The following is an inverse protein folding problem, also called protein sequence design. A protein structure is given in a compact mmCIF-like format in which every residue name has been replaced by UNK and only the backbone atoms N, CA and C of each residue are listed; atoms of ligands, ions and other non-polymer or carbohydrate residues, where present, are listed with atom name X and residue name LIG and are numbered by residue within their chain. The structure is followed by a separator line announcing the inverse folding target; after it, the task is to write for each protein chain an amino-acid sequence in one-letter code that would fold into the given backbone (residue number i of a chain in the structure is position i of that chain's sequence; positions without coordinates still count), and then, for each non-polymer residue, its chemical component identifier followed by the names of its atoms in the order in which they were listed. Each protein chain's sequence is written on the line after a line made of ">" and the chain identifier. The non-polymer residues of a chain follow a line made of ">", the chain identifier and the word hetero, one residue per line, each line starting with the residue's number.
data_IF_921997711091
#
_entry.id   IF_921997711091
#
_cell.length_a   1.000
_cell.length_b   1.000
_cell.length_c   1.000
_cell.angle_alpha   90.00
_cell.angle_beta   90.00
_cell.angle_gamma   90.00
#
_symmetry.space_group_name_H-M   'P 1'
#
loop_
_entity.id
_entity.type
_entity.pdbx_description
1 polymer ?
#
# COMPACT_ATOMS: atom_id res chain seq x y z
N UNK A 1 -3.52 -30.92 -1.84
CA UNK A 1 -4.11 -29.76 -1.61
C UNK A 1 -3.24 -28.60 -2.50
N UNK A 2 -4.58 -27.78 -2.98
CA UNK A 2 -4.13 -27.27 -4.30
C UNK A 2 -5.43 -26.23 -4.86
N UNK A 3 -5.64 -25.31 -4.41
CA UNK A 3 -6.67 -24.52 -4.44
C UNK A 3 -6.44 -23.00 -4.21
N UNK A 4 -5.93 -22.82 -3.72
CA UNK A 4 -5.42 -21.26 -3.77
C UNK A 4 -4.78 -20.75 -5.07
N UNK A 5 -5.27 -20.00 -5.95
CA UNK A 5 -4.22 -19.46 -7.42
C UNK A 5 -3.65 -18.49 -6.46
N UNK A 6 -2.48 -18.68 -5.95
CA UNK A 6 -1.48 -17.51 -5.21
C UNK A 6 -0.50 -16.94 -6.13
N UNK A 7 -0.63 -17.49 -7.58
CA UNK A 7 0.14 -16.97 -8.50
C UNK A 7 -1.02 -15.63 -8.88
N UNK A 8 -2.00 -15.99 -9.05
CA UNK A 8 -2.99 -15.40 -9.29
C UNK A 8 -3.04 -13.98 -8.46
N UNK A 9 -3.33 -14.60 -7.27
CA UNK A 9 -2.97 -12.89 -6.15
C UNK A 9 -2.17 -11.90 -5.82
N UNK A 10 -0.63 -12.87 -6.46
CA UNK A 10 0.17 -12.14 -7.09
C UNK A 10 0.34 -11.32 -7.95
N UNK A 11 0.46 -11.89 -9.16
CA UNK A 11 -0.20 -11.02 -10.10
C UNK A 11 -0.99 -10.44 -10.20
N UNK A 12 -2.15 -9.99 -9.52
CA UNK A 12 -3.31 -9.06 -9.50
C UNK A 12 -3.10 -7.88 -8.09
N UNK A 13 -2.01 -8.46 -6.96
CA UNK A 13 -1.18 -7.26 -6.65
C UNK A 13 -0.38 -6.60 -6.99
N UNK A 14 0.08 -7.39 -7.91
CA UNK A 14 1.50 -6.71 -8.66
C UNK A 14 1.10 -5.42 -9.72
N UNK A 15 -0.32 -5.72 -10.57
CA UNK A 15 -1.15 -4.78 -11.05
C UNK A 15 -1.66 -3.29 -10.27
N UNK A 16 -2.19 -3.95 -8.92
CA UNK A 16 -2.55 -3.01 -8.25
C UNK A 16 -1.40 -1.96 -7.58
N UNK A 17 -0.44 -2.88 -7.08
CA UNK A 17 1.01 -2.03 -6.57
C UNK A 17 1.15 -0.91 -7.61
N UNK A 18 1.35 -1.27 -9.16
CA UNK A 18 1.63 -0.47 -10.19
C UNK A 18 0.66 0.75 -9.98
N UNK A 19 -0.99 0.53 -10.41
CA UNK A 19 -1.41 1.58 -10.31
C UNK A 19 -1.78 2.58 -9.20
N UNK A 20 -1.35 1.95 -8.20
CA UNK A 20 -0.95 2.81 -6.71
C UNK A 20 -0.02 3.79 -6.37
N UNK A 21 1.29 2.93 -7.57
CA UNK A 21 2.64 3.97 -7.97
C UNK A 21 2.23 4.87 -9.01
N UNK A 22 1.09 5.11 -10.13
CA UNK A 22 0.89 6.01 -10.80
C UNK A 22 0.28 6.78 -9.81
N UNK A 23 -0.95 6.66 -9.22
CA UNK A 23 -1.87 7.13 -8.23
C UNK A 23 -0.47 8.43 -7.41
N UNK A 24 0.77 7.63 -6.69
CA UNK A 24 1.40 8.47 -5.91
C UNK A 24 2.08 9.59 -6.35
N UNK A 25 2.20 8.95 -8.01
CA UNK A 25 3.05 10.28 -8.65
C UNK A 25 2.10 11.60 -9.25
N UNK A 26 0.82 11.29 -9.44
CA UNK A 26 -0.08 12.40 -9.59
C UNK A 26 -0.07 13.63 -8.27
N UNK A 27 0.13 12.71 -7.01
CA UNK A 27 -0.22 13.86 -5.99
C UNK A 27 -1.53 14.47 -6.07
N UNK A 28 -2.43 14.19 -5.67
CA UNK A 28 -3.42 15.74 -5.13
C UNK A 28 -2.94 16.42 -4.77
N UNK A 29 -3.22 17.79 -5.67
CA UNK A 29 -2.99 19.51 -5.06
C UNK A 29 -4.39 19.05 -4.03
N UNK A 30 -3.54 19.34 -2.61
CA UNK A 30 -4.63 19.82 -1.59
C UNK A 30 -4.97 20.55 -2.29
N UNK A 31 -6.44 21.24 -2.43
CA UNK A 31 -6.54 22.29 -2.86
C UNK A 31 -6.89 22.87 -1.32
N UNK A 32 -6.48 24.38 -1.40
CA UNK A 32 -6.60 24.79 0.44
C UNK A 32 -7.68 24.69 0.86
N UNK A 33 -9.26 25.06 -0.26
CA UNK A 33 -10.39 24.94 0.43
C UNK A 33 -10.94 23.69 0.91
N UNK A 34 -9.53 22.14 1.33
CA UNK A 34 -9.86 20.97 1.78
C UNK A 34 -9.37 21.07 3.21
N UNK A 35 -8.80 21.83 3.55
CA UNK A 35 -8.12 22.23 4.61
C UNK A 35 -9.60 22.32 5.67
N UNK A 36 -10.57 22.62 5.54
CA UNK A 36 -11.74 22.75 6.25
C UNK A 36 -12.85 21.35 5.56
N UNK A 37 -12.04 20.30 5.95
CA UNK A 37 -12.97 18.92 6.48
C UNK A 37 -13.29 19.68 7.74
N UNK A 38 -14.90 19.84 7.65
CA UNK A 38 -16.05 19.46 8.55
C UNK A 38 -16.05 18.66 9.58
N UNK A 39 -15.20 19.00 10.34
CA UNK A 39 -14.39 17.60 10.96
C UNK A 39 -15.57 16.89 12.15
N UNK A 40 -16.96 16.66 11.76
CA UNK A 40 -17.85 15.14 12.76
C UNK A 40 -16.65 14.09 12.99
N UNK A 41 -15.68 13.89 12.80
CA UNK A 41 -15.45 12.45 13.38
C UNK A 41 -13.85 12.77 14.27
N UNK A 42 -13.95 12.27 14.96
CA UNK A 42 -12.69 12.53 15.84
C UNK A 42 -11.56 11.88 15.55
N UNK A 43 -10.23 12.66 15.15
CA UNK A 43 -9.57 12.00 14.82
C UNK A 43 -8.77 10.19 15.06
N UNK A 44 -8.90 10.12 16.29
CA UNK A 44 -8.81 8.75 16.49
C UNK A 44 -9.66 7.90 15.70
N UNK A 45 -11.30 8.51 15.88
CA UNK A 45 -11.71 7.28 14.98
C UNK A 45 -11.49 6.92 13.36
N UNK A 46 -10.55 8.10 12.98
CA UNK A 46 -10.14 7.92 11.34
C UNK A 46 -9.13 7.18 11.63
N UNK A 47 -8.23 7.47 12.32
CA UNK A 47 -6.83 6.43 12.62
C UNK A 47 -6.97 5.16 12.69
N UNK A 48 -8.20 4.44 13.69
CA UNK A 48 -8.29 3.81 13.98
C UNK A 48 -9.36 2.62 13.13
N UNK A 49 -9.88 3.21 12.29
CA UNK A 49 -10.56 2.61 11.37
C UNK A 49 -9.76 2.66 10.30
N UNK A 50 -9.00 3.48 9.60
CA UNK A 50 -8.19 3.12 8.49
C UNK A 50 -7.22 2.37 8.85
N UNK A 51 -6.67 2.20 10.15
CA UNK A 51 -5.46 1.17 10.16
C UNK A 51 -6.41 -0.21 10.73
N UNK A 52 -7.10 -0.61 11.20
CA UNK A 52 -7.97 -1.57 11.33
C UNK A 52 -8.47 -2.12 10.03
N UNK A 53 -8.80 -0.93 9.24
CA UNK A 53 -9.34 -1.51 7.56
C UNK A 53 -7.47 -2.35 6.91
N UNK A 54 -6.52 -1.57 6.74
CA UNK A 54 -5.29 -1.85 6.83
C UNK A 54 -4.88 -3.07 6.86
N UNK A 55 -5.01 -3.67 8.39
CA UNK A 55 -4.58 -4.72 8.81
C UNK A 55 -5.24 -5.99 9.21
N UNK A 56 -6.96 -5.99 8.45
CA UNK A 56 -7.42 -7.15 8.75
C UNK A 56 -7.91 -7.74 7.54
N UNK A 57 -7.09 -9.08 8.19
CA UNK A 57 -6.92 -9.86 7.47
C UNK A 57 -5.59 -10.06 6.95
N UNK A 58 -4.53 -9.42 7.27
CA UNK A 58 -3.24 -9.79 6.52
C UNK A 58 -2.50 -10.97 7.09
N UNK A 59 -1.49 -11.38 6.52
CA UNK A 59 -0.84 -12.71 7.23
C UNK A 59 -0.13 -12.69 8.42
N UNK A 60 -0.03 -11.42 9.07
CA UNK A 60 -0.13 -11.27 10.69
C UNK A 60 -1.08 -11.72 11.26
N UNK A 61 -2.22 -11.21 10.96
CA UNK A 61 -3.62 -11.57 11.52
C UNK A 61 -3.59 -13.02 11.76
N UNK A 62 -2.98 -13.86 10.61
CA UNK A 62 -3.49 -15.78 10.54
C UNK A 62 -2.43 -16.02 10.98
N UNK A 63 -1.06 -15.51 11.41
CA UNK A 63 0.08 -16.13 12.01
C UNK A 63 -0.02 -15.85 14.17
N UNK A 64 -0.70 -14.79 14.30
CA UNK A 64 -1.33 -14.79 15.16
C UNK A 64 -2.20 -15.52 15.46
N UNK A 65 -3.51 -15.51 15.25
CA UNK A 65 -4.41 -17.06 15.29
C UNK A 65 -3.78 -18.19 15.34
N UNK A 66 -3.11 -18.69 14.42
CA UNK A 66 -2.04 -19.86 14.91
C UNK A 66 -1.54 -19.88 15.69
N UNK A 67 -0.66 -19.32 15.97
CA UNK A 67 0.27 -19.34 17.42
C UNK A 67 -0.99 -19.11 18.46
N UNK A 68 -1.87 -18.27 18.52
CA UNK A 68 -2.95 -18.25 19.48
C UNK A 68 -3.54 -19.91 19.65
N UNK A 69 -3.44 -20.73 18.33
CA UNK A 69 -4.48 -21.96 19.11
C UNK A 69 -3.64 -23.07 19.11
N UNK A 70 -2.11 -22.69 19.36
CA UNK A 70 -1.03 -24.02 19.52
C UNK A 70 -0.19 -23.01 21.07
N UNK A 71 -0.47 -21.84 21.72
CA UNK A 71 0.26 -21.53 22.42
C UNK A 71 -0.72 -20.96 23.62
N UNK A 72 -0.49 -20.85 24.73
CA UNK A 72 -1.02 -19.86 25.80
C UNK A 72 -1.91 -18.64 25.26
N UNK A 73 -2.96 -18.55 25.54
CA UNK A 73 -3.20 -17.21 24.98
C UNK A 73 -2.67 -16.48 25.45
N UNK A 74 -2.47 -15.94 26.94
CA UNK A 74 -2.29 -14.56 27.67
C UNK A 74 -0.59 -14.30 27.00
N UNK A 75 0.32 -14.81 26.52
CA UNK A 75 1.77 -14.34 26.04
C UNK A 75 1.61 -14.04 25.10
N UNK A 76 0.46 -14.68 24.02
CA UNK A 76 0.84 -14.67 22.66
C UNK A 76 -0.04 -13.13 22.80
N UNK A 77 -0.92 -13.12 23.09
CA UNK A 77 -1.87 -11.72 23.26
C UNK A 77 -1.11 -10.15 23.94
N UNK A 78 -0.41 -11.03 24.80
CA UNK A 78 0.68 -10.07 25.44
C UNK A 78 1.93 -9.51 24.13
N UNK A 79 2.87 -10.39 23.49
CA UNK A 79 3.41 -10.43 22.82
C UNK A 79 3.06 -9.67 21.33
N UNK A 80 2.09 -10.28 20.82
CA UNK A 80 1.56 -9.53 19.29
C UNK A 80 1.22 -8.25 19.81
N UNK A 81 0.36 -7.87 21.02
CA UNK A 81 0.36 -6.43 21.18
C UNK A 81 1.14 -5.65 21.08
N UNK A 82 2.49 -5.79 21.93
CA UNK A 82 3.54 -5.03 22.35
C UNK A 82 4.50 -5.23 20.74
N UNK A 83 4.37 -6.08 20.63
CA UNK A 83 4.61 -6.21 18.92
C UNK A 83 4.83 -5.27 17.94
N UNK A 84 2.97 -4.92 17.65
CA UNK A 84 2.81 -4.39 16.98
C UNK A 84 2.57 -2.31 17.49
N UNK A 85 2.93 -2.33 19.13
CA UNK A 85 3.22 -1.04 19.65
C UNK A 85 4.18 -0.38 19.19
N UNK A 86 5.23 -1.36 19.38
CA UNK A 86 6.65 -1.44 19.08
C UNK A 86 6.94 -0.94 17.71
N UNK A 87 6.66 -1.46 17.22
CA UNK A 87 6.79 -1.11 15.07
C UNK A 87 5.95 0.04 14.90
N UNK A 88 5.04 0.30 15.31
CA UNK A 88 4.00 1.63 15.27
C UNK A 88 4.94 2.68 15.87
N UNK A 89 5.09 2.56 16.74
CA UNK A 89 5.48 3.45 17.29
C UNK A 89 7.36 3.88 16.68
N UNK A 90 7.73 2.73 16.23
CA UNK A 90 9.22 2.93 15.51
C UNK A 90 8.97 3.44 14.34
N UNK A 91 7.56 3.71 13.60
CA UNK A 91 7.58 3.78 12.19
C UNK A 91 7.11 5.63 12.71
N UNK A 92 6.67 6.25 13.31
CA UNK A 92 6.25 7.43 13.55
C UNK A 92 7.17 7.94 14.41
N UNK A 93 7.93 7.49 15.19
CA UNK A 93 9.48 8.33 15.32
C UNK A 93 10.40 8.21 14.11
N UNK A 94 10.46 7.26 13.28
CA UNK A 94 11.69 7.69 12.09
C UNK A 94 10.87 8.57 11.47
N UNK A 95 9.27 8.37 10.97
CA UNK A 95 8.90 9.12 10.04
C UNK A 95 8.57 10.42 11.26
N UNK A 96 8.41 11.33 12.25
CA UNK A 96 9.05 12.44 12.55
C UNK A 96 10.53 12.87 12.60
N UNK A 97 11.65 12.06 12.15
CA UNK A 97 12.56 12.45 12.00
C UNK A 97 12.82 12.79 10.72
N UNK A 98 12.73 12.12 9.59
CA UNK A 98 12.50 12.07 8.98
C UNK A 98 11.78 13.57 7.72
N UNK A 99 10.91 13.48 8.56
CA UNK A 99 10.23 14.69 8.18
C UNK A 99 10.53 16.08 8.10
N UNK A 100 11.46 16.48 9.19
CA UNK A 100 12.29 17.68 8.76
C UNK A 100 13.27 17.98 8.21
N UNK A 101 13.56 16.74 7.33
CA UNK A 101 14.54 17.18 6.24
C UNK A 101 13.58 16.62 4.48
N UNK A 102 12.73 15.86 4.57
CA UNK A 102 12.24 15.50 2.85
C UNK A 102 11.77 16.40 2.53
N UNK A 103 11.86 16.89 1.59
CA UNK A 103 10.82 17.43 0.60
C UNK A 103 9.23 16.46 0.36
N UNK A 104 8.43 16.92 0.03
CA UNK A 104 7.46 16.03 -0.21
C UNK A 104 7.73 15.60 -1.10
N UNK A 105 8.01 15.87 -2.13
CA UNK A 105 8.36 15.65 -3.80
C UNK A 105 8.98 14.25 -3.54
N UNK A 106 10.40 14.41 -1.93
CA UNK A 106 11.38 13.40 -2.28
C UNK A 106 10.25 11.57 -2.20
N UNK A 107 9.88 12.11 -0.71
CA UNK A 107 8.45 10.95 -0.19
C UNK A 107 7.99 10.43 -0.79
N UNK A 108 6.92 11.07 -1.77
CA UNK A 108 6.51 11.25 -3.06
C UNK A 108 6.90 9.85 -4.20
N UNK A 109 7.78 10.59 -4.78
CA UNK A 109 8.68 9.76 -6.04
C UNK A 109 9.85 8.83 -5.44
N UNK A 110 9.78 8.33 -4.13
CA UNK A 110 10.49 7.38 -2.93
C UNK A 110 9.22 6.36 -3.21
N UNK A 111 8.15 6.96 -2.34
CA UNK A 111 6.93 6.03 -2.09
C UNK A 111 6.64 5.32 -3.96
N UNK A 112 6.73 5.75 -4.85
CA UNK A 112 6.26 5.55 -6.30
C UNK A 112 7.23 4.63 -6.67
N UNK A 113 8.86 4.95 -6.64
CA UNK A 113 9.57 3.90 -6.62
C UNK A 113 9.14 2.26 -6.52
N UNK A 114 8.96 2.79 -5.03
CA UNK A 114 8.88 1.06 -4.04
C UNK A 114 7.85 0.58 -4.14
N UNK A 115 6.76 1.23 -5.03
CA UNK A 115 5.35 0.87 -5.28
C UNK A 115 5.04 -0.28 -6.95
N UNK A 116 6.55 0.39 -7.76
CA UNK A 116 6.78 -0.25 -9.33
C UNK A 116 7.51 -1.18 -8.93
N UNK A 117 8.41 -1.08 -7.97
CA UNK A 117 9.53 -2.27 -8.20
C UNK A 117 8.45 -3.37 -7.18
N UNK A 118 7.85 -3.51 -6.54
CA UNK A 118 7.11 -4.36 -5.69
C UNK A 118 6.22 -4.96 -6.40
N UNK A 119 4.94 -3.65 -7.83
CA UNK A 119 4.36 -4.20 -8.42
C UNK A 119 4.51 -4.87 -9.55
N UNK A 120 6.31 -4.32 -9.96
CA UNK A 120 6.69 -5.43 -11.65
C UNK A 120 7.16 -6.71 -11.09
N UNK A 121 8.06 -7.20 -9.57
CA UNK A 121 8.48 -8.01 -9.26
C UNK A 121 6.54 -8.95 -9.00
N UNK A 122 5.83 -8.66 -8.11
CA UNK A 122 4.89 -9.14 -7.83
C UNK A 122 4.34 -9.89 -8.99
N UNK A 123 3.57 -9.14 -10.37
CA UNK A 123 3.52 -9.54 -11.81
C UNK A 123 4.75 -10.51 -12.58
N UNK A 124 6.12 -10.28 -12.06
CA UNK A 124 6.89 -11.47 -12.76
C UNK A 124 6.51 -12.56 -11.98
N UNK A 125 6.89 -12.85 -10.43
CA UNK A 125 6.45 -13.58 -9.73
C UNK A 125 5.16 -15.07 -10.13
N UNK A 126 3.89 -13.95 -10.10
CA UNK A 126 2.74 -14.39 -10.11
C UNK A 126 2.05 -14.81 -11.39
N UNK A 127 3.15 -14.61 -12.46
CA UNK A 127 3.03 -14.09 -14.16
C UNK A 127 4.05 -14.89 -14.82
N UNK A 128 4.56 -15.89 -14.16
CA UNK A 128 5.65 -16.85 -15.11
C UNK A 128 4.80 -18.20 -15.06
N UNK A 129 3.12 -18.15 -15.07
CA UNK A 129 2.64 -20.00 -15.18
C UNK A 129 1.93 -19.12 -16.78
N UNK A 130 1.81 -17.48 -16.71
CA UNK A 130 0.07 -17.24 -17.43
C UNK A 130 0.94 -17.13 -18.56
N UNK A 131 0.12 -17.46 -20.03
CA UNK A 131 0.10 -17.08 -21.36
C UNK A 131 0.46 -15.57 -21.56
N UNK A 132 1.12 -15.40 -22.96
CA UNK A 132 1.35 -14.14 -23.46
C UNK A 132 0.04 -13.33 -22.91
N UNK A 133 -0.99 -13.27 -24.05
CA UNK A 133 -2.02 -12.99 -23.62
C UNK A 133 -2.76 -12.28 -22.39
N UNK A 134 -2.21 -12.38 -21.44
CA UNK A 134 -2.84 -12.46 -20.38
C UNK A 134 -1.49 -11.09 -19.64
N UNK A 135 -0.46 -11.14 -19.98
CA UNK A 135 0.50 -9.97 -19.93
C UNK A 135 0.34 -9.08 -21.27
N UNK A 136 -0.63 -9.31 -22.11
CA UNK A 136 -0.73 -8.05 -23.19
C UNK A 136 -1.59 -7.12 -22.83
N UNK A 137 -2.78 -7.75 -21.84
CA UNK A 137 -3.98 -6.93 -21.10
C UNK A 137 -3.44 -6.18 -20.10
N UNK A 138 -2.57 -7.24 -19.31
CA UNK A 138 -1.97 -6.35 -18.04
C UNK A 138 -1.30 -5.05 -18.31
N UNK A 139 -0.39 -5.28 -19.15
CA UNK A 139 0.27 -4.28 -19.91
C UNK A 139 -0.55 -3.35 -20.54
N UNK A 140 -1.49 -3.56 -21.45
CA UNK A 140 -2.45 -2.65 -22.19
C UNK A 140 -3.01 -1.79 -20.77
N UNK A 141 -3.83 -2.42 -19.59
CA UNK A 141 -4.56 -2.15 -18.76
C UNK A 141 -3.61 -0.89 -17.89
N UNK A 142 -2.14 -1.20 -17.29
CA UNK A 142 -1.20 -0.40 -16.91
C UNK A 142 -1.10 1.25 -17.85
N UNK A 143 -1.36 0.65 -19.09
CA UNK A 143 -0.82 1.74 -19.97
C UNK A 143 -1.82 2.70 -20.16
N UNK A 144 -2.83 1.98 -20.55
CA UNK A 144 -4.46 2.88 -20.09
C UNK A 144 -4.18 4.15 -18.48
N UNK A 145 -3.87 2.94 -17.98
CA UNK A 145 -4.16 3.91 -16.30
C UNK A 145 -2.94 4.39 -16.48
N UNK A 146 -1.95 4.55 -17.15
CA UNK A 146 -0.28 5.67 -17.19
C UNK A 146 -1.27 6.16 -17.79
N UNK A 147 -1.88 6.31 -18.83
CA UNK A 147 -2.18 7.40 -20.30
C UNK A 147 -2.87 8.48 -19.84
N UNK A 148 -4.46 7.85 -18.84
CA UNK A 148 -5.44 8.54 -18.68
C UNK A 148 -4.99 9.18 -17.32
N UNK A 149 -3.85 8.73 -16.50
CA UNK A 149 -3.51 9.81 -15.17
C UNK A 149 -2.56 10.50 -15.50
N UNK A 150 -1.73 10.38 -16.62
CA UNK A 150 -0.74 11.74 -17.20
C UNK A 150 -1.26 12.39 -17.99
N UNK A 151 -2.21 11.99 -18.26
CA UNK A 151 -3.20 12.75 -19.39
C UNK A 151 -4.35 14.25 -18.19
N UNK A 152 -4.41 13.75 -17.34
CA UNK A 152 -5.13 14.73 -16.07
C UNK A 152 -4.31 15.50 -15.30
N UNK A 153 -3.18 15.01 -15.47
CA UNK A 153 -1.68 15.23 -15.14
C UNK A 153 -1.94 17.18 -15.35
N UNK A 154 -1.81 18.53 -14.39
CA UNK A 154 -1.44 19.28 -14.83
C UNK A 154 0.28 19.71 -14.75
N UNK A 155 0.15 20.34 -16.53
CA UNK A 155 1.61 20.88 -16.93
C UNK A 155 2.84 20.95 -15.76
N UNK A 156 3.29 20.00 -15.16
CA UNK A 156 4.38 20.12 -14.78
C UNK A 156 5.94 20.14 -15.27
N UNK A 157 5.47 19.90 -16.77
CA UNK A 157 6.23 19.64 -18.00
C UNK A 157 6.48 20.59 -18.84
N UNK A 158 6.01 21.72 -18.44
CA UNK A 158 6.19 23.30 -18.50
C UNK A 158 7.10 24.11 -17.93
N UNK A 159 8.06 23.91 -17.86
CA UNK A 159 9.45 24.48 -17.80
C UNK A 159 10.48 23.84 -18.08
#
# INVERSE_FOLDING_TARGET
>A
GGRLPVEWIKFVAGIAFIAFGFWTLRGDHLDDDEADCKTGIHPFWLVFSTFFMAELGDKTMLSTVTLASTKPFLPVWLGSTAGMVISDGLAIILGKMLHAKLPENAIKIGAAIIFFLFGVYGMYEGGSSFGMAIWIIAVTLIAITGYLFLRGAPALLKR
#
